data_IF_109237190172
#
_entry.id   IF_109237190172
#
_cell.length_a   1.000
_cell.length_b   1.000
_cell.length_c   1.000
_cell.angle_alpha   90.00
_cell.angle_beta   90.00
_cell.angle_gamma   90.00
#
_symmetry.space_group_name_H-M   'P 1'
#
loop_
_entity.id
_entity.type
_entity.pdbx_description
1 polymer ?
#
# COMPACT_ATOMS: atom_id res chain seq x y z
N UNK A 1 -26.55 0.78 4.00
CA UNK A 1 -25.95 0.73 2.15
C UNK A 1 -24.91 1.67 2.65
N UNK A 2 -23.66 1.31 1.98
CA UNK A 2 -22.67 1.73 1.99
C UNK A 2 -21.96 2.44 0.92
N UNK A 3 -20.82 3.67 1.02
CA UNK A 3 -20.50 3.93 -0.18
C UNK A 3 -18.62 3.79 -0.34
N UNK A 4 -18.11 3.66 -1.90
CA UNK A 4 -16.81 3.49 -1.68
C UNK A 4 -16.28 4.72 -2.79
N UNK A 5 -15.61 5.76 -2.26
CA UNK A 5 -15.14 6.54 -2.47
C UNK A 5 -13.80 6.81 -3.27
N UNK A 6 -13.36 5.60 -3.63
CA UNK A 6 -11.74 5.33 -3.87
C UNK A 6 -11.35 3.96 -3.12
N UNK A 7 -10.41 3.54 -4.01
CA UNK A 7 -9.26 2.24 -4.01
C UNK A 7 -7.92 3.10 -3.58
N UNK A 8 -7.68 2.94 -2.16
CA UNK A 8 -6.59 3.58 -1.41
C UNK A 8 -5.17 2.81 -1.35
N UNK A 9 -4.12 3.60 -1.88
CA UNK A 9 -2.92 2.84 -1.08
C UNK A 9 -2.21 3.16 0.48
N UNK A 10 -2.63 2.43 1.48
CA UNK A 10 -2.76 2.93 2.71
C UNK A 10 -1.65 2.06 3.60
N UNK A 11 -0.77 2.45 4.99
CA UNK A 11 -0.04 2.13 5.41
C UNK A 11 -0.49 2.18 6.90
N UNK A 12 -1.44 2.53 7.52
CA UNK A 12 -2.40 2.54 8.26
C UNK A 12 -2.43 1.50 9.29
N UNK A 13 -1.91 1.82 10.38
CA UNK A 13 -1.91 0.36 11.58
C UNK A 13 -2.90 0.18 12.56
N UNK A 14 -3.43 1.27 12.67
CA UNK A 14 -5.19 1.41 13.43
C UNK A 14 -5.12 2.42 13.23
N UNK A 15 -6.54 3.26 13.40
CA UNK A 15 -7.90 4.49 13.16
C UNK A 15 -7.03 5.12 14.23
N UNK A 16 -6.20 4.91 15.05
CA UNK A 16 -5.83 6.12 16.08
C UNK A 16 -4.42 6.65 15.63
N UNK A 17 -3.72 5.92 15.01
CA UNK A 17 -2.32 6.62 14.87
C UNK A 17 -2.71 7.02 13.14
N UNK A 18 -3.73 6.56 12.45
CA UNK A 18 -4.17 7.17 11.32
C UNK A 18 -2.92 6.77 10.15
N UNK A 19 -2.84 7.48 8.71
CA UNK A 19 -2.43 6.96 7.89
C UNK A 19 -1.15 7.76 7.09
N UNK A 20 -0.47 7.44 6.51
CA UNK A 20 0.76 8.26 6.06
C UNK A 20 1.33 7.56 4.33
N UNK A 21 1.60 8.83 3.67
CA UNK A 21 1.78 8.19 1.79
C UNK A 21 1.10 7.66 1.14
N UNK A 22 -0.07 8.07 1.47
CA UNK A 22 -1.99 7.78 0.97
C UNK A 22 -2.58 8.04 -0.17
N UNK A 23 -2.61 7.75 -1.41
CA UNK A 23 -3.15 8.31 -2.56
C UNK A 23 -4.20 7.38 -2.76
N UNK A 24 -5.21 7.48 -3.81
CA UNK A 24 -6.65 6.80 -4.65
C UNK A 24 -6.67 6.40 -5.54
N UNK A 25 -7.40 5.98 -6.25
CA UNK A 25 -7.92 5.77 -7.39
C UNK A 25 -9.24 5.17 -7.43
N UNK A 26 -10.19 5.78 -8.67
CA UNK A 26 -11.28 5.68 -8.54
C UNK A 26 -11.80 5.48 -10.16
N UNK A 27 -12.41 4.85 -10.56
CA UNK A 27 -12.90 4.94 -11.76
C UNK A 27 -14.54 4.74 -11.56
N UNK A 28 -15.37 5.72 -13.02
CA UNK A 28 -16.48 6.47 -12.89
C UNK A 28 -16.73 6.69 -14.49
N UNK A 29 -17.94 6.78 -14.39
CA UNK A 29 -18.69 7.22 -15.63
C UNK A 29 -19.95 8.17 -15.63
N UNK A 30 -20.17 8.93 -16.73
CA UNK A 30 -20.81 9.53 -16.68
C UNK A 30 -20.38 11.45 -16.53
N UNK A 31 -20.71 11.75 -15.30
CA UNK A 31 -20.65 13.20 -14.51
C UNK A 31 -19.01 13.25 -14.26
N UNK A 32 -18.19 14.11 -14.72
CA UNK A 32 -16.89 14.13 -14.20
C UNK A 32 -16.96 15.05 -13.33
N UNK A 33 -16.23 14.32 -11.41
CA UNK A 33 -16.25 15.81 -10.14
C UNK A 33 -15.13 15.00 -10.15
N UNK A 34 -14.12 15.53 -9.26
CA UNK A 34 -13.40 15.13 -8.05
C UNK A 34 -14.02 14.56 -6.87
N UNK A 35 -14.45 15.79 -6.05
CA UNK A 35 -15.09 15.63 -4.94
C UNK A 35 -15.31 14.40 -4.20
N UNK A 36 -14.34 14.44 -3.36
CA UNK A 36 -14.79 12.34 -2.74
C UNK A 36 -15.63 11.95 -2.51
N UNK A 37 -16.96 12.94 -1.95
CA UNK A 37 -18.20 12.58 -1.50
C UNK A 37 -19.11 12.27 -2.89
N UNK A 38 -18.92 13.23 -3.55
CA UNK A 38 -19.91 13.20 -5.15
C UNK A 38 -19.42 11.89 -6.41
N UNK A 39 -18.07 11.87 -6.20
CA UNK A 39 -17.43 10.26 -6.91
C UNK A 39 -18.11 9.45 -6.67
N UNK A 40 -18.19 8.83 -4.94
CA UNK A 40 -18.98 7.90 -4.49
C UNK A 40 -19.72 7.01 -4.94
N UNK A 41 -19.84 6.18 -5.08
CA UNK A 41 -20.57 5.00 -5.58
C UNK A 41 -20.82 4.24 -4.48
N UNK A 42 -22.24 3.71 -4.10
CA UNK A 42 -23.18 2.61 -3.36
C UNK A 42 -22.33 1.22 -4.40
N UNK A 43 -22.48 0.81 -3.15
CA UNK A 43 -21.80 -0.79 -3.44
C UNK A 43 -22.73 -1.62 -2.43
N UNK A 44 -22.53 -3.00 -2.12
CA UNK A 44 -23.31 -3.77 -1.43
C UNK A 44 -22.05 -4.64 -1.05
N UNK A 45 -21.84 -5.56 0.01
CA UNK A 45 -20.95 -6.83 0.38
C UNK A 45 -21.83 -8.32 0.19
N UNK A 46 -22.86 -8.14 -0.53
CA UNK A 46 -23.38 -9.20 -1.92
C UNK A 46 -22.66 -9.24 -2.98
N UNK A 47 -22.00 -8.06 -3.34
CA UNK A 47 -21.64 -7.88 -4.53
C UNK A 47 -19.75 -7.80 -4.61
N UNK A 48 -19.58 -7.34 -3.31
CA UNK A 48 -18.04 -7.64 -3.54
C UNK A 48 -17.49 -8.80 -2.47
N UNK A 49 -16.25 -9.13 -2.92
CA UNK A 49 -15.09 -10.15 -2.59
C UNK A 49 -13.89 -9.89 -2.00
N UNK A 50 -13.36 -9.47 -0.70
CA UNK A 50 -11.97 -9.52 -0.06
C UNK A 50 -11.62 -10.60 0.13
N UNK A 51 -10.27 -10.66 -0.24
CA UNK A 51 -9.45 -11.69 -0.30
C UNK A 51 -8.05 -11.30 0.09
N UNK A 52 -7.01 -11.68 0.72
CA UNK A 52 -6.00 -11.05 1.37
C UNK A 52 -5.17 -11.32 -0.46
N UNK A 53 -5.30 -11.44 -0.96
CA UNK A 53 -4.55 -11.44 -2.74
C UNK A 53 -5.74 -10.69 -3.77
N UNK A 54 -6.66 -10.96 -3.67
CA UNK A 54 -7.40 -10.41 -4.72
C UNK A 54 -8.85 -9.42 -3.97
N UNK A 55 -9.22 -8.44 -4.51
CA UNK A 55 -10.70 -7.64 -3.91
C UNK A 55 -11.29 -7.72 -4.94
N UNK A 56 -12.56 -7.63 -5.15
CA UNK A 56 -13.79 -7.39 -6.19
C UNK A 56 -14.87 -6.34 -5.67
N UNK A 57 -14.92 -5.20 -6.25
CA UNK A 57 -16.81 -4.97 -5.89
C UNK A 57 -17.28 -4.60 -7.09
N UNK A 58 -18.37 -4.22 -6.89
CA UNK A 58 -19.44 -3.37 -8.04
C UNK A 58 -19.97 -1.99 -7.62
N UNK A 59 -19.57 -1.43 -8.54
CA UNK A 59 -19.98 0.21 -8.35
C UNK A 59 -21.24 0.32 -8.76
N UNK A 60 -22.09 0.76 -7.97
CA UNK A 60 -23.71 0.72 -8.57
C UNK A 60 -23.95 1.92 -9.34
N UNK A 61 -23.54 3.14 -8.92
CA UNK A 61 -23.99 4.26 -9.71
C UNK A 61 -23.14 4.53 -11.07
N UNK A 62 -22.20 3.99 -10.92
CA UNK A 62 -21.21 4.06 -12.47
C UNK A 62 -21.16 2.86 -13.24
N UNK A 63 -21.88 1.54 -12.98
CA UNK A 63 -21.71 0.58 -13.72
C UNK A 63 -20.53 0.10 -13.88
N UNK A 64 -19.81 0.17 -12.66
CA UNK A 64 -18.15 -0.34 -12.98
C UNK A 64 -18.04 -1.60 -11.91
N UNK A 65 -17.61 -2.84 -12.50
CA UNK A 65 -16.91 -3.84 -11.58
C UNK A 65 -15.23 -3.43 -11.32
N UNK A 66 -14.80 -2.98 -10.33
CA UNK A 66 -13.24 -3.03 -9.83
C UNK A 66 -12.91 -3.96 -9.30
N UNK A 67 -11.59 -4.54 -9.42
CA UNK A 67 -10.92 -5.54 -9.09
C UNK A 67 -9.58 -5.29 -8.93
N UNK A 68 -8.85 -5.44 -8.08
CA UNK A 68 -7.18 -5.28 -7.57
C UNK A 68 -6.40 -6.51 -7.11
N UNK A 69 -5.25 -6.85 -7.55
CA UNK A 69 -4.11 -7.89 -6.95
C UNK A 69 -2.95 -7.36 -6.58
N UNK A 70 -2.67 -7.32 -5.52
CA UNK A 70 -1.44 -6.77 -4.81
C UNK A 70 -0.03 -7.73 -5.18
N UNK A 71 1.21 -7.31 -5.52
CA UNK A 71 2.30 -7.48 -4.82
C UNK A 71 2.96 -6.93 -3.62
N UNK A 72 4.05 -6.89 -3.60
CA UNK A 72 4.79 -6.03 -2.20
C UNK A 72 4.97 -4.67 -1.96
N UNK A 73 5.04 -4.50 -2.95
CA UNK A 73 5.16 -2.25 -3.52
C UNK A 73 4.49 -2.39 -4.91
N UNK A 74 3.51 -2.96 -5.50
CA UNK A 74 2.50 -2.88 -6.92
C UNK A 74 1.53 -3.20 -6.48
N UNK A 75 0.37 -2.89 -7.60
CA UNK A 75 -0.51 -3.57 -7.79
C UNK A 75 -1.16 -3.29 -9.53
N UNK A 76 -2.32 -4.68 -9.39
CA UNK A 76 -3.15 -4.00 -10.79
C UNK A 76 -4.52 -4.13 -10.83
N UNK A 77 -5.04 -3.13 -11.06
CA UNK A 77 -5.99 -3.16 -10.91
C UNK A 77 -6.84 -3.57 -12.95
N UNK A 78 -8.17 -3.73 -12.16
CA UNK A 78 -8.92 -4.19 -13.54
C UNK A 78 -10.16 -3.69 -13.28
N UNK A 79 -10.47 -2.55 -14.66
CA UNK A 79 -11.50 -2.12 -14.41
C UNK A 79 -12.83 -2.60 -15.35
N UNK A 80 -13.84 -3.15 -15.26
CA UNK A 80 -14.84 -3.48 -16.55
C UNK A 80 -16.07 -2.71 -16.38
N UNK A 81 -15.76 -1.72 -17.50
CA UNK A 81 -16.65 -0.52 -17.72
C UNK A 81 -17.72 -1.26 -18.65
N UNK A 82 -19.18 -0.39 -18.60
CA UNK A 82 -20.31 -0.03 -19.29
C UNK A 82 -20.27 -0.11 -20.84
N UNK A 83 -20.82 0.46 -21.78
CA UNK A 83 -20.68 0.88 -22.55
C UNK A 83 -20.96 2.17 -22.68
N UNK A 84 -20.02 3.33 -23.04
CA UNK A 84 -20.28 4.96 -22.64
C UNK A 84 -18.99 5.51 -23.23
N UNK A 85 -19.34 6.93 -23.50
CA UNK A 85 -18.84 7.73 -24.13
C UNK A 85 -17.45 8.33 -23.28
N UNK A 86 -18.13 8.16 -22.26
CA UNK A 86 -16.95 9.12 -20.90
C UNK A 86 -17.28 8.00 -19.60
N UNK A 87 -16.32 7.32 -20.29
CA UNK A 87 -15.32 6.43 -18.99
C UNK A 87 -14.20 7.59 -18.16
N UNK A 88 -13.84 7.54 -16.69
CA UNK A 88 -12.82 8.12 -16.49
C UNK A 88 -12.17 7.21 -15.06
N UNK A 89 -11.15 7.80 -15.07
CA UNK A 89 -9.87 7.41 -13.69
C UNK A 89 -9.89 8.68 -12.97
N UNK A 90 -10.16 8.68 -11.98
CA UNK A 90 -9.52 9.60 -10.75
C UNK A 90 -8.20 9.13 -9.92
N UNK A 91 -7.32 9.92 -9.95
CA UNK A 91 -5.96 9.67 -9.33
C UNK A 91 -6.07 11.04 -8.38
N UNK A 92 -6.66 10.30 -7.23
CA UNK A 92 -6.57 11.67 -6.01
C UNK A 92 -4.73 11.52 -4.95
N UNK A 93 -4.09 12.50 -5.09
CA UNK A 93 -2.97 12.62 -4.53
C UNK A 93 -3.11 12.66 -3.08
N UNK A 94 -4.36 13.45 -2.40
CA UNK A 94 -4.57 13.96 -1.23
C UNK A 94 -4.18 14.95 -0.69
N UNK A 95 -4.44 15.80 0.36
CA UNK A 95 -4.12 17.11 0.73
C UNK A 95 -2.86 17.54 1.75
N UNK A 96 -2.35 18.38 2.25
CA UNK A 96 -1.11 18.66 2.64
C UNK A 96 0.02 18.37 2.02
N UNK A 97 0.34 18.96 0.80
CA UNK A 97 1.53 18.94 -0.63
C UNK A 97 1.51 17.88 -1.33
N UNK A 98 0.64 17.82 -2.52
CA UNK A 98 0.79 16.61 -3.16
C UNK A 98 1.75 17.09 -4.91
N UNK A 99 1.35 16.02 -5.66
CA UNK A 99 2.00 16.82 -6.93
C UNK A 99 1.35 15.07 -7.92
N UNK A 100 0.57 15.38 -9.07
CA UNK A 100 0.70 14.73 -10.48
C UNK A 100 1.15 14.89 -11.46
N UNK A 101 1.48 14.59 -12.06
CA UNK A 101 1.57 14.43 -13.68
C UNK A 101 1.37 13.81 -14.49
N UNK A 102 0.53 13.91 -15.48
CA UNK A 102 -0.23 13.04 -16.72
C UNK A 102 0.85 12.97 -17.76
N UNK A 103 1.16 11.78 -18.28
CA UNK A 103 2.06 11.42 -20.25
C UNK A 103 1.23 10.77 -20.54
N UNK A 104 0.57 11.34 -21.36
CA UNK A 104 -0.41 11.04 -22.51
C UNK A 104 0.26 10.00 -23.38
N UNK A 105 1.36 10.36 -23.54
CA UNK A 105 2.00 9.56 -24.50
C UNK A 105 3.00 8.02 -24.46
N UNK A 106 2.63 7.97 -22.98
CA UNK A 106 2.89 6.80 -22.33
C UNK A 106 1.96 6.30 -21.61
N UNK A 107 0.53 7.01 -21.74
CA UNK A 107 -0.46 6.38 -21.14
C UNK A 107 -0.61 6.39 -19.71
N UNK A 108 0.54 7.43 -18.92
CA UNK A 108 1.07 7.09 -17.43
C UNK A 108 0.58 8.58 -16.79
N UNK A 109 0.12 8.23 -15.27
CA UNK A 109 0.23 9.07 -14.57
C UNK A 109 1.40 8.60 -13.27
N UNK A 110 2.43 9.97 -13.30
CA UNK A 110 2.96 10.07 -12.23
C UNK A 110 2.60 10.97 -11.12
N UNK A 111 3.34 11.19 -9.63
CA UNK A 111 2.85 12.13 -8.69
C UNK A 111 3.21 11.39 -7.35
N UNK A 112 3.52 12.29 -6.22
CA UNK A 112 3.72 12.19 -5.05
C UNK A 112 2.63 12.55 -4.11
N UNK A 113 2.17 11.94 -2.79
CA UNK A 113 1.79 12.15 -1.92
C UNK A 113 2.43 12.83 -0.49
N UNK A 114 2.47 13.70 0.19
CA UNK A 114 3.11 14.11 1.82
C UNK A 114 2.06 13.97 3.05
N UNK A 115 0.88 13.41 2.69
CA UNK A 115 -0.20 13.39 3.62
C UNK A 115 0.57 12.12 4.83
N UNK A 116 0.31 13.03 5.99
CA UNK A 116 1.05 12.23 6.83
C UNK A 116 0.03 12.70 8.17
N UNK A 117 0.50 11.32 9.47
CA UNK A 117 0.28 11.95 10.89
C UNK A 117 1.22 11.91 11.94
N UNK A 118 2.25 12.44 11.34
CA UNK A 118 3.51 12.98 12.38
C UNK A 118 4.21 11.53 11.84
N UNK A 119 5.32 11.51 12.98
CA UNK A 119 6.70 10.34 12.71
C UNK A 119 7.34 10.66 11.34
N UNK A 120 7.65 11.71 10.40
CA UNK A 120 8.16 11.69 9.50
C UNK A 120 9.34 12.77 8.99
N UNK A 121 10.05 12.54 8.83
CA UNK A 121 11.31 14.06 8.30
C UNK A 121 10.52 14.82 7.15
N UNK A 122 11.36 15.92 7.04
CA UNK A 122 10.63 16.83 6.26
C UNK A 122 10.32 17.11 4.60
N UNK A 123 11.33 15.95 4.12
CA UNK A 123 11.85 15.71 2.87
C UNK A 123 10.83 14.74 2.30
N UNK A 124 9.39 14.14 3.30
CA UNK A 124 9.10 12.61 3.22
C UNK A 124 8.23 13.07 2.34
N UNK A 125 8.30 12.04 0.68
CA UNK A 125 6.96 11.91 -0.10
C UNK A 125 6.67 10.09 -0.24
N UNK A 126 5.75 10.27 -0.43
CA UNK A 126 5.55 8.11 -1.47
C UNK A 126 4.91 9.28 -2.77
N UNK A 127 6.19 8.56 -3.46
CA UNK A 127 6.20 8.71 -5.09
C UNK A 127 5.31 7.62 -5.65
N UNK A 128 4.32 7.69 -6.59
CA UNK A 128 3.28 7.10 -7.17
C UNK A 128 3.60 7.32 -8.82
N UNK A 129 3.47 5.78 -9.52
CA UNK A 129 3.37 5.41 -11.14
C UNK A 129 2.18 4.82 -11.54
N UNK A 130 1.53 4.95 -12.15
CA UNK A 130 0.25 4.07 -12.76
C UNK A 130 0.10 4.33 -13.96
N UNK A 131 0.75 2.93 -14.78
CA UNK A 131 0.51 2.95 -16.31
C UNK A 131 -0.84 2.57 -16.59
N UNK A 132 -1.25 2.66 -17.58
CA UNK A 132 -2.54 2.33 -18.30
C UNK A 132 -2.81 1.85 -19.52
N UNK A 133 -3.66 0.46 -20.02
CA UNK A 133 -3.06 -0.58 -21.19
C UNK A 133 -3.95 0.81 -22.48
N UNK A 134 -4.54 1.46 -21.93
CA UNK A 134 -5.65 1.86 -23.00
C UNK A 134 -5.06 3.67 -22.93
N UNK A 135 -4.99 4.18 -24.31
CA UNK A 135 -5.05 5.53 -24.91
C UNK A 135 -5.73 6.49 -24.41
N UNK A 136 -5.39 7.22 -23.38
CA UNK A 136 -6.19 8.53 -23.07
C UNK A 136 -7.15 9.53 -24.20
N UNK A 137 -8.36 9.59 -24.34
CA UNK A 137 -9.37 10.79 -25.01
C UNK A 137 -9.23 11.85 -24.37
N UNK A 138 -9.32 12.04 -22.89
CA UNK A 138 -9.61 13.35 -21.77
C UNK A 138 -8.57 13.25 -20.98
N UNK A 139 -7.81 14.09 -20.82
CA UNK A 139 -6.44 14.58 -19.89
C UNK A 139 -6.72 15.75 -19.24
N UNK A 140 -7.43 15.98 -17.59
CA UNK A 140 -7.36 17.12 -16.94
C UNK A 140 -6.45 17.07 -15.60
N UNK A 141 -5.81 17.79 -14.55
CA UNK A 141 -5.47 17.49 -13.48
C UNK A 141 -6.74 18.68 -12.74
N UNK A 142 -6.21 18.42 -11.51
CA UNK A 142 -7.30 18.66 -10.60
C UNK A 142 -6.32 19.73 -8.91
N UNK A 143 -6.57 20.97 -9.44
CA UNK A 143 -6.03 21.70 -8.17
C UNK A 143 -6.59 22.57 -7.20
N UNK A 144 -6.78 21.98 -6.17
CA UNK A 144 -7.48 22.33 -5.15
C UNK A 144 -9.19 22.07 -5.03
N UNK A 145 -9.83 20.80 -5.43
CA UNK A 145 -10.36 20.29 -6.07
C UNK A 145 -10.86 21.09 -7.29
N UNK A 146 -10.62 21.65 -8.29
CA UNK A 146 -11.04 22.58 -9.43
C UNK A 146 -10.14 21.82 -10.58
N UNK A 147 -11.26 20.92 -11.17
CA UNK A 147 -10.74 20.28 -12.76
C UNK A 147 -9.91 21.30 -13.57
N UNK A 148 -8.88 20.95 -13.90
CA UNK A 148 -8.40 22.26 -15.16
C UNK A 148 -7.97 21.54 -16.44
N UNK A 149 -8.75 22.10 -17.15
CA UNK A 149 -9.34 21.13 -18.19
C UNK A 149 -7.80 21.30 -19.36
N UNK A 150 -7.20 19.87 -19.90
CA UNK A 150 -6.35 19.96 -20.52
C UNK A 150 -4.60 20.19 -19.92
N UNK A 151 -4.45 20.69 -18.91
CA UNK A 151 -3.57 20.58 -17.69
C UNK A 151 -3.02 19.40 -17.61
N UNK A 152 -1.54 19.07 -17.47
CA UNK A 152 -1.08 17.47 -17.51
C UNK A 152 -0.19 17.69 -16.11
N UNK A 153 -0.49 18.84 -16.07
CA UNK A 153 0.78 18.81 -14.35
C UNK A 153 -0.04 19.73 -13.69
N UNK A 154 -0.24 19.39 -11.92
CA UNK A 154 -0.50 20.05 -10.91
C UNK A 154 0.78 19.77 -9.66
N UNK A 155 1.18 20.92 -9.18
CA UNK A 155 1.67 20.87 -7.62
C UNK A 155 0.58 21.58 -6.85
N UNK A 156 0.85 21.49 -5.92
CA UNK A 156 -0.41 22.53 -4.68
C UNK A 156 -1.07 21.53 -3.26
N UNK A 157 -1.30 21.95 -2.42
CA UNK A 157 -2.29 21.18 -1.44
C UNK A 157 -2.55 20.56 -1.86
N UNK A 158 -3.32 20.07 -2.15
CA UNK A 158 -4.79 18.73 -2.65
C UNK A 158 -4.34 18.52 -4.15
N UNK A 159 -3.76 17.94 -4.36
CA UNK A 159 -4.00 17.58 -6.33
C UNK A 159 -4.40 16.55 -6.43
N UNK A 160 -4.94 15.97 -8.17
CA UNK A 160 -4.82 15.18 -8.88
C UNK A 160 -5.19 15.08 -10.25
N UNK A 161 -5.48 13.50 -10.63
CA UNK A 161 -5.57 14.20 -12.39
C UNK A 161 -6.36 13.12 -12.70
N UNK A 162 -7.23 13.27 -13.32
CA UNK A 162 -8.41 12.54 -14.53
C UNK A 162 -8.01 12.22 -15.90
N UNK A 163 -8.28 11.17 -16.40
CA UNK A 163 -8.17 10.72 -17.22
C UNK A 163 -9.43 10.02 -18.09
N UNK A 164 -9.70 9.75 -19.47
CA UNK A 164 -11.37 8.89 -19.36
C UNK A 164 -10.47 8.76 -20.96
N UNK A 165 -12.11 7.88 -21.34
CA UNK A 165 -12.35 7.28 -22.68
C UNK A 165 -13.29 6.81 -23.10
N UNK A 166 -13.52 6.51 -24.11
CA UNK A 166 -14.69 5.89 -24.23
C UNK A 166 -14.75 4.15 -24.13
N UNK A 167 -15.56 3.49 -23.89
CA UNK A 167 -15.76 1.82 -23.74
C UNK A 167 -16.69 1.19 -24.59
N UNK A 168 -17.06 0.34 -24.82
CA UNK A 168 -17.63 -1.03 -24.80
C UNK A 168 -18.36 -1.66 -23.97
N UNK A 169 -19.59 -2.55 -24.04
CA UNK A 169 -20.22 -2.74 -22.94
C UNK A 169 -19.33 -4.20 -22.71
N UNK A 170 -18.83 -4.19 -21.20
CA UNK A 170 -17.69 -4.92 -20.46
C UNK A 170 -16.19 -5.20 -21.01
N UNK A 171 -15.93 -3.70 -21.97
CA UNK A 171 -14.63 -3.74 -21.81
C UNK A 171 -13.51 -3.30 -20.70
N UNK A 172 -12.51 -4.01 -20.83
CA UNK A 172 -11.60 -4.33 -19.72
C UNK A 172 -10.59 -2.94 -20.14
N UNK A 173 -10.56 -2.03 -18.91
CA UNK A 173 -9.15 -1.56 -19.11
C UNK A 173 -8.23 -1.82 -17.35
N UNK A 174 -7.09 -2.08 -17.50
CA UNK A 174 -6.36 -1.94 -16.62
C UNK A 174 -4.74 -1.05 -16.14
N UNK A 175 -4.60 -0.98 -14.86
CA UNK A 175 -3.81 -0.06 -14.50
C UNK A 175 -2.87 -0.71 -13.43
N UNK A 176 -1.84 -0.40 -13.79
CA UNK A 176 -0.64 -1.30 -13.64
C UNK A 176 -0.05 0.28 -12.20
N UNK A 177 0.09 -0.22 -11.18
CA UNK A 177 0.23 0.82 -10.18
C UNK A 177 1.12 0.40 -9.28
N UNK A 178 2.60 1.26 -9.21
CA UNK A 178 3.34 1.22 -7.62
C UNK A 178 3.96 2.84 -7.16
N UNK A 179 4.23 2.67 -6.25
CA UNK A 179 4.90 3.27 -5.05
C UNK A 179 6.30 3.28 -4.63
N UNK A 180 6.96 4.32 -4.22
CA UNK A 180 8.30 4.32 -3.54
C UNK A 180 8.21 5.34 -2.33
N UNK A 181 9.45 5.14 -1.42
CA UNK A 181 9.71 6.37 -0.78
C UNK A 181 10.90 7.33 -0.79
N UNK A 182 11.18 6.68 -1.92
CA UNK A 182 12.85 6.81 -2.27
C UNK A 182 13.02 8.11 -3.21
N UNK A 183 12.17 7.62 -4.49
CA UNK A 183 12.20 8.73 -5.67
C UNK A 183 11.19 7.91 -6.61
N UNK A 184 10.60 8.55 -7.88
CA UNK A 184 9.84 8.17 -8.99
C UNK A 184 10.65 7.48 -9.88
N UNK A 185 11.95 7.06 -9.90
CA UNK A 185 12.49 6.13 -10.39
C UNK A 185 12.62 4.25 -10.05
N UNK A 186 12.42 4.74 -8.76
CA UNK A 186 12.38 3.62 -7.86
C UNK A 186 10.81 2.97 -7.60
N UNK A 187 9.91 4.02 -8.14
CA UNK A 187 8.54 3.48 -8.21
C UNK A 187 8.57 2.75 -9.35
N UNK A 188 9.09 3.26 -10.39
CA UNK A 188 9.26 2.55 -11.71
C UNK A 188 9.93 1.50 -11.82
N UNK A 189 10.82 1.23 -10.77
CA UNK A 189 11.54 -0.37 -10.50
C UNK A 189 10.68 -0.80 -9.66
N UNK A 190 10.00 -0.87 -8.82
CA UNK A 190 9.08 -1.29 -7.82
C UNK A 190 7.55 -1.74 -9.34
N UNK A 191 7.56 -1.15 -9.96
CA UNK A 191 6.33 -1.67 -11.17
C UNK A 191 6.85 -2.63 -11.75
N UNK A 192 8.26 -3.30 -11.91
CA UNK A 192 7.98 -4.58 -12.47
C UNK A 192 7.95 -5.39 -11.43
N UNK A 193 8.09 -5.58 -10.23
CA UNK A 193 6.86 -6.53 -9.46
C UNK A 193 5.98 -7.63 -9.96
N UNK A 194 5.64 -6.14 -11.03
CA UNK A 194 3.80 -6.95 -11.37
C UNK A 194 4.30 -8.00 -13.14
N UNK A 195 5.48 -7.91 -13.27
CA UNK A 195 6.29 -8.43 -14.57
C UNK A 195 5.41 -8.74 -15.78
N UNK A 196 5.24 -9.29 -16.29
CA UNK A 196 4.86 -9.64 -17.91
C UNK A 196 3.10 -10.44 -17.48
N UNK A 197 3.13 -10.51 -16.22
CA UNK A 197 1.60 -11.12 -15.37
C UNK A 197 0.09 -10.80 -15.68
N UNK A 198 -0.51 -11.57 -16.28
CA UNK A 198 -2.13 -11.11 -16.55
C UNK A 198 -2.39 -10.72 -15.10
N UNK A 199 -3.78 -10.43 -15.04
CA UNK A 199 -4.28 -9.86 -14.02
C UNK A 199 -4.61 -10.99 -12.75
N UNK A 200 -5.27 -11.96 -14.32
CA UNK A 200 -5.60 -13.83 -13.04
C UNK A 200 -3.91 -14.29 -12.42
N UNK A 201 -2.55 -14.34 -13.33
CA UNK A 201 -1.67 -14.77 -12.84
C UNK A 201 -1.31 -14.30 -11.70
N UNK A 202 -1.35 -12.72 -11.19
CA UNK A 202 -1.11 -11.91 -10.21
C UNK A 202 -1.73 -12.50 -8.89
N UNK A 203 -3.35 -12.83 -9.17
CA UNK A 203 -4.51 -13.01 -8.27
C UNK A 203 -3.88 -14.84 -7.89
N UNK A 204 -3.15 -15.46 -8.99
CA UNK A 204 -3.21 -17.12 -8.43
C UNK A 204 -1.42 -17.13 -7.94
N UNK A 205 -0.63 -15.77 -7.90
CA UNK A 205 0.90 -16.20 -7.69
C UNK A 205 0.54 -15.74 -5.95
N UNK A 206 -0.14 -14.30 -5.34
CA UNK A 206 -0.72 -14.33 -4.55
C UNK A 206 -1.68 -15.24 -3.24
N UNK A 207 -2.37 -15.65 -4.62
CA UNK A 207 -3.41 -17.20 -2.91
C UNK A 207 -1.63 -18.00 -2.99
N UNK A 208 -1.04 -18.21 -3.85
CA UNK A 208 0.22 -19.52 -3.59
C UNK A 208 0.74 -18.97 -2.36
N UNK A 209 0.96 -17.58 -2.31
CA UNK A 209 2.05 -17.02 -1.31
C UNK A 209 1.55 -17.10 0.13
N UNK A 210 0.16 -16.93 0.31
CA UNK A 210 -0.63 -16.67 1.40
C UNK A 210 -0.81 -18.46 1.63
N UNK A 211 -1.24 -19.36 0.89
CA UNK A 211 -1.16 -20.68 1.39
C UNK A 211 -0.08 -20.99 1.83
N UNK A 212 1.26 -20.49 1.13
CA UNK A 212 2.41 -21.11 1.67
C UNK A 212 2.68 -20.80 3.12
N UNK A 213 2.48 -19.44 3.34
CA UNK A 213 2.56 -19.22 4.62
C UNK A 213 1.77 -19.50 5.80
N UNK A 214 0.55 -19.65 5.41
CA UNK A 214 -0.59 -19.69 6.25
C UNK A 214 -0.49 -21.48 6.56
N UNK A 215 0.45 -22.38 5.72
CA UNK A 215 0.22 -23.89 5.61
C UNK A 215 1.04 -23.97 7.07
N UNK A 216 1.88 -23.11 7.01
CA UNK A 216 2.65 -23.61 7.92
C UNK A 216 2.19 -24.27 9.69
N UNK A 217 1.20 -23.80 9.44
CA UNK A 217 0.36 -24.10 10.98
C UNK A 217 -1.10 -24.92 10.19
N UNK A 218 -1.42 -26.12 10.54
CA UNK A 218 -2.62 -27.12 9.51
C UNK A 218 -3.25 -27.38 11.34
N UNK A 219 -4.78 -26.76 11.08
CA UNK A 219 -5.69 -27.22 11.98
C UNK A 219 -6.53 -27.66 11.52
N UNK A 220 -7.14 -29.19 12.63
CA UNK A 220 -8.48 -29.94 11.80
C UNK A 220 -9.34 -29.44 12.92
N UNK A 221 -10.49 -28.94 12.06
CA UNK A 221 -11.74 -28.58 13.05
C UNK A 221 -13.57 -28.91 12.45
N UNK A 222 -14.13 -29.00 12.86
CA UNK A 222 -15.27 -30.11 12.19
C UNK A 222 -16.11 -28.30 11.65
N UNK A 223 -15.68 -27.30 13.04
CA UNK A 223 -16.61 -26.10 12.95
C UNK A 223 -15.84 -25.59 11.65
N UNK A 224 -16.23 -24.77 10.96
CA UNK A 224 -15.99 -23.74 9.78
C UNK A 224 -15.84 -22.54 10.56
N UNK A 225 -16.31 -22.21 11.83
CA UNK A 225 -16.17 -20.57 11.99
C UNK A 225 -15.09 -21.00 13.04
N UNK A 226 -14.61 -21.84 13.78
CA UNK A 226 -13.34 -21.71 13.99
C UNK A 226 -12.28 -21.88 13.20
N UNK A 227 -11.74 -22.27 11.91
CA UNK A 227 -11.47 -22.60 10.78
C UNK A 227 -11.29 -21.08 10.74
N UNK A 228 -12.45 -20.29 10.20
CA UNK A 228 -12.57 -19.15 9.88
C UNK A 228 -11.40 -17.85 10.83
N UNK A 229 -12.15 -18.18 11.82
CA UNK A 229 -11.46 -17.34 12.89
C UNK A 229 -10.16 -17.51 13.07
N UNK A 230 -9.80 -18.84 13.14
CA UNK A 230 -8.35 -19.19 12.66
C UNK A 230 -7.01 -18.26 12.09
N UNK A 231 -7.71 -18.48 10.75
CA UNK A 231 -7.12 -18.12 9.78
C UNK A 231 -7.40 -17.02 9.62
N UNK A 232 -8.02 -16.33 9.92
CA UNK A 232 -8.37 -14.85 9.95
C UNK A 232 -7.13 -13.93 10.76
N UNK A 233 -7.12 -14.56 12.06
CA UNK A 233 -5.96 -14.09 13.41
C UNK A 233 -4.84 -14.22 12.11
N UNK A 234 -4.47 -16.04 12.47
CA UNK A 234 -3.45 -15.79 11.41
C UNK A 234 -2.84 -14.41 10.47
N UNK A 235 -3.94 -14.68 9.53
CA UNK A 235 -3.91 -13.20 8.38
C UNK A 235 -3.06 -12.27 9.21
N UNK A 236 -3.80 -11.97 10.23
CA UNK A 236 -3.57 -10.21 10.85
C UNK A 236 -2.36 -10.39 11.57
N UNK A 237 -2.12 -11.60 12.15
CA UNK A 237 -0.44 -11.54 12.56
C UNK A 237 0.20 -12.21 11.45
N UNK A 238 0.49 -11.75 10.11
CA UNK A 238 1.57 -11.79 9.44
C UNK A 238 1.04 -10.20 8.57
N UNK A 239 0.71 -9.29 8.67
CA UNK A 239 0.66 -7.71 8.08
C UNK A 239 1.60 -6.91 8.62
N UNK A 240 1.93 -6.48 10.04
CA UNK A 240 2.70 -5.86 11.04
C UNK A 240 3.71 -6.30 11.89
N UNK A 241 4.78 -5.66 11.94
CA UNK A 241 5.31 -4.76 11.05
C UNK A 241 5.44 -4.71 9.43
N UNK A 242 4.99 -4.16 9.16
CA UNK A 242 5.49 -4.07 7.28
C UNK A 242 6.70 -3.91 6.80
N UNK A 243 7.22 -4.68 5.74
CA UNK A 243 8.23 -3.64 5.19
C UNK A 243 7.93 -2.59 4.74
N UNK A 244 9.81 -1.90 5.59
CA UNK A 244 9.58 -0.31 4.39
C UNK A 244 11.06 -0.11 3.98
N UNK A 245 11.64 -1.27 3.76
CA UNK A 245 12.71 -1.68 2.42
C UNK A 245 12.42 -1.97 0.93
N UNK A 246 13.34 -1.09 0.12
CA UNK A 246 12.70 -1.58 -1.59
C UNK A 246 14.08 -2.09 -2.04
N UNK A 247 14.59 -3.06 -3.16
CA UNK A 247 14.75 -3.25 -3.76
C UNK A 247 15.73 -2.32 -4.73
N UNK A 248 16.85 -2.15 -5.33
CA UNK A 248 17.69 -0.95 -5.96
C UNK A 248 17.61 -2.14 -7.18
N UNK A 249 18.26 -1.48 -8.36
CA UNK A 249 18.17 -1.64 -9.62
C UNK A 249 19.52 -3.15 -9.61
N UNK A 250 20.38 -3.01 -8.80
CA UNK A 250 21.49 -4.10 -8.13
C UNK A 250 20.79 -5.29 -7.70
N UNK A 251 20.09 -5.25 -7.36
CA UNK A 251 19.29 -6.18 -6.33
C UNK A 251 19.27 -5.96 -4.90
N UNK A 252 20.12 -5.08 -4.50
CA UNK A 252 20.52 -4.84 -3.06
C UNK A 252 19.09 -4.29 -2.31
N UNK A 253 19.41 -4.14 -0.74
CA UNK A 253 18.71 -3.87 -0.33
C UNK A 253 18.42 -2.67 0.53
N UNK A 254 17.39 -1.39 0.22
CA UNK A 254 17.84 -0.28 0.91
C UNK A 254 16.39 0.36 1.07
N UNK A 255 16.76 1.60 2.00
CA UNK A 255 15.72 1.99 2.51
C UNK A 255 15.33 3.41 2.40
N UNK A 256 14.45 3.98 2.22
CA UNK A 256 13.91 5.86 3.04
C UNK A 256 13.88 5.54 4.69
N UNK A 257 15.02 6.05 5.60
CA UNK A 257 14.89 6.37 6.61
C UNK A 257 13.73 7.37 7.00
N UNK A 258 12.59 6.58 7.71
CA UNK A 258 11.65 7.87 8.34
C UNK A 258 12.21 8.37 9.40
N UNK A 259 13.35 8.47 9.91
CA UNK A 259 13.87 8.79 11.34
C UNK A 259 14.96 9.80 11.00
N UNK A 260 15.67 9.33 10.12
CA UNK A 260 16.66 11.09 9.38
C UNK A 260 16.30 11.78 7.67
N UNK A 261 15.77 11.18 7.06
CA UNK A 261 15.23 11.36 5.88
C UNK A 261 15.53 11.06 4.70
N UNK A 262 17.45 10.18 5.11
CA UNK A 262 18.02 9.80 3.83
C UNK A 262 17.54 8.40 3.37
N UNK A 263 18.22 7.95 2.49
CA UNK A 263 18.42 6.50 1.72
C UNK A 263 19.40 5.86 2.25
N UNK A 264 19.47 4.62 2.96
CA UNK A 264 19.99 4.17 3.19
C UNK A 264 20.08 2.66 2.86
N UNK A 265 21.40 1.31 3.07
CA UNK A 265 21.50 0.08 3.00
C UNK A 265 20.91 -0.77 4.13
N UNK A 266 20.12 -1.73 3.50
CA UNK A 266 19.66 -2.65 4.84
C UNK A 266 18.17 -2.29 4.62
N UNK A 267 17.93 -3.53 5.60
CA UNK A 267 16.38 -3.61 5.97
C UNK A 267 16.02 -2.61 7.07
N UNK A 268 14.61 -2.09 6.53
CA UNK A 268 13.98 -1.59 7.67
C UNK A 268 12.73 -1.72 7.54
N UNK A 269 11.54 -1.88 8.61
CA UNK A 269 10.37 -1.98 9.30
C UNK A 269 9.64 -1.05 9.90
N UNK A 270 8.48 -1.02 9.78
CA UNK A 270 7.59 0.01 11.02
C UNK A 270 6.17 -0.30 11.19
N UNK A 271 5.28 0.75 11.16
CA UNK A 271 4.40 0.23 11.54
C UNK A 271 3.26 -0.89 12.60
N UNK A 272 4.48 -0.59 13.84
CA UNK A 272 4.07 -1.44 15.63
C UNK A 272 4.14 -0.86 16.55
N UNK A 273 3.56 -1.44 17.27
CA UNK A 273 3.54 -0.70 18.52
C UNK A 273 4.26 -2.22 19.31
N UNK A 274 5.17 -1.90 20.66
CA UNK A 274 5.79 -2.64 20.41
C UNK A 274 4.79 -3.02 22.35
N UNK A 275 4.56 -2.11 23.14
CA UNK A 275 3.29 -2.91 23.93
C UNK A 275 2.16 -3.34 23.71
N UNK A 276 2.12 -3.22 22.65
CA UNK A 276 1.14 -4.37 22.16
C UNK A 276 1.96 -5.83 21.68
N UNK A 277 2.57 -5.50 20.95
CA UNK A 277 3.21 -6.75 19.65
C UNK A 277 4.29 -7.71 20.29
N UNK A 278 4.97 -7.23 21.72
CA UNK A 278 6.20 -7.70 22.36
C UNK A 278 5.55 -8.92 23.33
N UNK A 279 3.88 -9.53 23.25
CA UNK A 279 3.35 -9.91 24.23
C UNK A 279 2.99 -11.46 23.88
N UNK A 280 2.98 -11.45 22.14
CA UNK A 280 2.45 -12.89 21.47
C UNK A 280 3.30 -12.66 20.09
N UNK A 281 2.72 -11.48 19.09
CA UNK A 281 3.42 -11.40 18.04
C UNK A 281 4.85 -11.62 17.87
N UNK A 282 5.44 -11.17 17.93
CA UNK A 282 6.80 -11.34 18.10
C UNK A 282 7.81 -12.28 18.37
N UNK A 283 7.13 -12.85 19.99
CA UNK A 283 7.35 -14.38 20.22
C UNK A 283 6.28 -15.48 18.95
N UNK A 284 5.50 -15.03 18.38
CA UNK A 284 5.01 -15.67 17.48
C UNK A 284 6.07 -15.77 15.92
N UNK A 285 6.68 -14.81 16.07
CA UNK A 285 7.53 -14.45 14.60
C UNK A 285 8.92 -15.76 14.82
N UNK A 286 9.11 -15.66 16.22
CA UNK A 286 10.84 -16.19 16.46
C UNK A 286 10.10 -17.64 16.24
N UNK A 287 8.96 -18.04 16.52
CA UNK A 287 8.98 -19.45 16.65
C UNK A 287 8.54 -19.89 14.77
N UNK A 288 7.34 -19.28 14.36
CA UNK A 288 7.02 -19.34 12.94
C UNK A 288 7.41 -18.87 11.53
N UNK A 289 7.87 -17.76 12.09
CA UNK A 289 8.59 -17.14 10.92
C UNK A 289 9.77 -16.33 11.39
N UNK A 290 10.69 -17.07 11.89
CA UNK A 290 12.63 -16.41 12.64
C UNK A 290 13.40 -15.63 11.56
N UNK A 291 12.94 -16.45 10.34
CA UNK A 291 13.65 -15.74 9.12
C UNK A 291 13.08 -13.94 8.85
N UNK A 292 12.53 -13.68 8.67
CA UNK A 292 11.34 -12.66 8.64
C UNK A 292 11.81 -11.84 9.98
N UNK A 293 11.15 -12.46 11.23
CA UNK A 293 11.95 -11.59 12.08
C UNK A 293 13.71 -11.18 12.38
N UNK A 294 14.56 -12.15 11.92
CA UNK A 294 15.76 -11.79 11.53
C UNK A 294 15.89 -10.52 10.88
N UNK A 295 15.58 -10.14 10.00
CA UNK A 295 15.24 -8.81 8.78
C UNK A 295 14.64 -7.91 10.00
N UNK A 296 13.26 -8.03 10.56
CA UNK A 296 13.00 -7.16 11.41
C UNK A 296 14.31 -6.61 12.79
N UNK A 297 14.94 -7.18 13.33
CA UNK A 297 15.72 -6.91 14.36
C UNK A 297 16.65 -6.69 13.11
N UNK A 298 17.07 -7.16 12.59
CA UNK A 298 18.28 -6.04 11.65
C UNK A 298 18.02 -4.02 10.96
N UNK A 299 16.21 -4.52 10.73
CA UNK A 299 15.87 -2.83 11.00
C UNK A 299 15.36 -2.24 12.26
N UNK A 300 15.55 -2.61 13.41
CA UNK A 300 15.55 -2.47 14.77
C UNK A 300 17.08 -1.72 15.23
N UNK A 301 18.32 -2.24 14.57
CA UNK A 301 19.54 -1.58 14.28
C UNK A 301 19.96 -0.53 13.76
N UNK A 302 19.13 -0.97 12.42
CA UNK A 302 18.78 0.07 12.01
C UNK A 302 18.47 1.58 12.29
N UNK A 303 16.98 1.73 12.79
CA UNK A 303 16.65 2.45 13.37
C UNK A 303 17.26 3.31 14.65
N UNK A 304 17.83 2.24 15.60
CA UNK A 304 18.75 2.87 16.58
C UNK A 304 19.85 3.83 15.98
N UNK A 305 20.77 3.01 14.93
CA UNK A 305 21.22 3.78 14.65
C UNK A 305 21.04 5.32 13.49
N UNK A 306 19.62 5.22 12.83
CA UNK A 306 19.32 6.08 12.47
C UNK A 306 19.02 7.67 12.88
N UNK A 307 18.34 7.49 14.67
CA UNK A 307 17.17 8.18 15.28
C UNK A 307 18.12 8.41 16.55
N UNK A 308 18.85 7.41 16.90
CA UNK A 308 19.65 6.99 18.07
C UNK A 308 18.77 6.71 19.51
N UNK A 309 17.41 5.85 19.36
CA UNK A 309 16.85 5.02 19.83
C UNK A 309 16.10 4.42 19.16
N UNK A 310 16.03 2.87 19.93
CA UNK A 310 14.85 1.66 19.37
C UNK A 310 13.59 2.37 19.48
N UNK A 311 12.62 2.40 18.41
CA UNK A 311 11.45 2.26 18.45
C UNK A 311 10.34 1.90 19.76
N UNK A 312 9.34 2.57 20.32
CA UNK A 312 8.13 1.91 21.21
C UNK A 312 7.11 1.91 20.11
N UNK A 313 6.76 2.95 19.71
CA UNK A 313 5.50 3.07 18.60
C UNK A 313 6.52 3.84 17.40
N UNK A 314 6.07 2.96 16.07
CA UNK A 314 6.60 3.56 14.90
C UNK A 314 5.67 3.36 13.66
N UNK A 315 5.16 4.46 13.31
CA UNK A 315 4.31 4.78 12.23
C UNK A 315 4.79 6.41 11.31
N UNK A 316 5.51 6.41 10.46
CA UNK A 316 6.63 5.70 10.07
C UNK A 316 7.48 5.62 11.24
N UNK A 317 8.21 6.85 11.58
CA UNK A 317 9.02 7.13 12.92
C UNK A 317 8.99 7.13 13.85
N UNK A 318 9.33 7.37 14.55
CA UNK A 318 8.75 7.06 16.40
C UNK A 318 7.42 8.36 16.13
N UNK A 319 6.57 7.96 17.11
CA UNK A 319 5.57 8.21 17.49
C UNK A 319 5.46 8.03 18.99
N UNK A 320 4.88 9.57 19.57
CA UNK A 320 4.34 9.30 20.99
C UNK A 320 3.01 8.51 21.65
N UNK A 321 3.26 7.14 21.48
CA UNK A 321 1.72 6.44 21.61
C UNK A 321 2.10 5.11 23.01
N UNK A 322 1.67 5.12 23.42
CA UNK A 322 1.62 4.15 24.95
C UNK A 322 3.12 4.23 25.77
N UNK A 323 3.27 2.84 26.65
CA UNK A 323 4.37 3.02 27.64
C UNK A 323 5.32 2.03 27.41
N UNK A 324 6.86 2.05 27.86
CA UNK A 324 7.15 0.97 28.54
C UNK A 324 8.79 1.28 27.83
N UNK A 325 9.52 0.57 27.57
CA UNK A 325 10.59 -0.09 27.05
C UNK A 325 10.60 -2.10 26.70
N UNK A 326 9.70 -1.83 25.95
CA UNK A 326 9.54 -2.71 25.64
C UNK A 326 10.00 -3.25 24.30
N UNK A 327 10.51 -2.84 23.45
CA UNK A 327 12.00 -2.89 22.63
C UNK A 327 12.94 -3.96 23.17
N UNK A 328 12.73 -3.45 24.23
CA UNK A 328 14.06 -4.72 25.39
C UNK A 328 13.71 -5.77 25.09
N UNK A 329 12.12 -6.19 25.34
CA UNK A 329 11.70 -7.53 25.34
C UNK A 329 11.66 -8.30 24.06
N UNK A 330 11.27 -7.14 22.92
CA UNK A 330 11.41 -7.88 21.38
C UNK A 330 12.91 -8.33 21.24
N UNK A 331 13.80 -7.28 21.33
CA UNK A 331 14.99 -7.95 21.07
C UNK A 331 16.04 -9.09 22.08
N UNK A 332 15.61 -9.09 23.49
CA UNK A 332 16.26 -10.09 24.04
C UNK A 332 15.61 -11.29 23.71
N UNK A 333 13.92 -11.19 23.80
CA UNK A 333 13.49 -12.35 23.13
C UNK A 333 13.87 -12.89 21.62
N UNK A 334 14.29 -12.35 20.34
CA UNK A 334 14.60 -12.69 19.24
C UNK A 334 15.83 -13.30 19.84
N UNK A 335 16.83 -12.95 20.20
CA UNK A 335 18.43 -13.07 20.72
C UNK A 335 18.47 -14.16 21.40
N UNK A 336 17.58 -14.59 22.49
CA UNK A 336 17.72 -15.71 23.18
C UNK A 336 17.16 -16.72 22.17
N UNK A 337 16.49 -16.73 21.77
CA UNK A 337 15.99 -17.61 20.54
C UNK A 337 16.78 -17.88 19.74
N UNK A 338 17.70 -17.69 19.44
CA UNK A 338 19.08 -17.91 18.90
C UNK A 338 18.84 -16.99 17.34
N UNK A 339 17.88 -16.09 17.17
CA UNK A 339 17.93 -15.48 15.89
C UNK A 339 19.35 -14.40 16.03
N UNK A 340 20.17 -14.43 15.03
CA UNK A 340 21.55 -13.75 14.83
C UNK A 340 21.74 -13.41 13.22
N UNK A 341 22.17 -12.70 13.01
CA UNK A 341 23.04 -12.29 12.13
C UNK A 341 23.11 -11.13 11.55
N UNK A 342 22.56 -10.89 12.52
CA UNK A 342 22.57 -8.52 12.17
C UNK A 342 23.74 -8.61 13.44
N UNK A 343 23.83 -7.22 13.64
CA UNK A 343 24.80 -6.41 14.21
C UNK A 343 24.62 -6.49 15.54
N UNK A 344 24.78 -7.51 16.67
CA UNK A 344 23.71 -7.06 17.98
C UNK A 344 24.95 -6.44 19.02
N UNK A 345 26.27 -5.78 18.74
CA UNK A 345 26.95 -5.05 19.27
C UNK A 345 26.25 -4.08 19.60
N UNK A 346 25.81 -3.40 18.36
CA UNK A 346 24.79 -2.04 18.98
C UNK A 346 23.45 -2.45 19.14
#
# INVERSE_FOLDING_TARGET
ADKIRGFKQTHQPSPWMNDYGQFAIMPITGGLVFDQDRRASWFSHKAEVAKPYYYKVYLADHDVTTELAPTERAVMFRFTYPETKNAYVIVDAFDKGSYVKVIPEENKIIGYSTKNSGGVPENFKNYFVIQFDKPFTFVSTVFENNILPNETEAKGNHTGAVIGFATKKGEIVHARVASSFISPEQAELNLKELGKNSFDQLVANGREIWNREMSKIEIEDDNIDNLRTFYSCLYRSMLFPRSFYEIDAKGDVMHYSPYNGEVLPGYMFTDTGFWDTFRCLFPFLNLMYPSMNTKMQEGLVNTYKESGFLPEWASPGHRGCMVGNNSASVVADAYLKGLKGYDIET
#
